data_IF_561048772019
#
_entry.id   IF_561048772019
#
_cell.length_a   1.000
_cell.length_b   1.000
_cell.length_c   1.000
_cell.angle_alpha   90.00
_cell.angle_beta   90.00
_cell.angle_gamma   90.00
#
_symmetry.space_group_name_H-M   'P 1'
#
loop_
_entity.id
_entity.type
_entity.pdbx_description
1 polymer ?
#
# COMPACT_ATOMS: atom_id res chain seq x y z
N UNK A 1 29.87 -16.58 39.00
CA UNK A 1 30.17 -16.47 37.19
C UNK A 1 30.20 -17.53 36.28
N UNK A 2 31.82 -18.24 36.82
CA UNK A 2 31.58 -19.58 35.81
C UNK A 2 30.51 -20.23 35.55
N UNK A 3 29.43 -20.44 36.34
CA UNK A 3 28.14 -21.36 36.00
C UNK A 3 27.49 -20.84 35.07
N UNK A 4 27.53 -19.91 34.84
CA UNK A 4 26.09 -19.11 33.47
C UNK A 4 26.67 -19.25 32.28
N UNK A 5 28.09 -19.77 32.10
CA UNK A 5 28.72 -19.80 30.56
C UNK A 5 28.30 -21.25 29.91
N UNK A 6 27.59 -22.26 30.63
CA UNK A 6 27.60 -23.34 30.14
C UNK A 6 25.52 -23.60 30.24
N UNK A 7 25.05 -22.69 30.64
CA UNK A 7 23.32 -22.82 30.78
C UNK A 7 23.17 -22.83 29.47
N UNK A 8 22.16 -23.78 28.80
CA UNK A 8 21.68 -24.09 27.79
C UNK A 8 20.95 -22.26 27.94
N UNK A 9 20.59 -21.37 26.79
CA UNK A 9 19.70 -20.13 26.60
C UNK A 9 18.30 -19.97 27.12
N UNK A 10 17.57 -21.99 26.68
CA UNK A 10 16.36 -21.83 27.77
C UNK A 10 16.22 -21.76 29.08
N UNK A 11 17.63 -22.02 29.77
CA UNK A 11 16.93 -21.50 31.12
C UNK A 11 16.72 -20.34 31.41
N UNK A 12 17.49 -19.38 31.04
CA UNK A 12 17.72 -18.25 30.44
C UNK A 12 15.99 -17.86 30.78
N UNK A 13 15.09 -18.28 29.30
CA UNK A 13 14.20 -17.73 28.54
C UNK A 13 12.98 -18.59 30.26
N UNK A 14 13.42 -19.61 30.31
CA UNK A 14 12.43 -20.09 31.70
C UNK A 14 12.35 -19.49 33.08
N UNK A 15 13.68 -19.01 33.26
CA UNK A 15 13.77 -17.90 34.24
C UNK A 15 13.23 -16.22 34.16
N UNK A 16 13.22 -15.84 33.14
CA UNK A 16 12.50 -14.80 32.62
C UNK A 16 11.06 -14.85 32.92
N UNK A 17 10.67 -15.78 32.23
CA UNK A 17 9.10 -16.13 32.25
C UNK A 17 8.64 -16.15 33.53
N UNK A 18 9.48 -17.15 34.56
CA UNK A 18 9.34 -17.26 35.95
C UNK A 18 9.46 -16.03 36.61
N UNK A 19 9.69 -15.10 36.07
CA UNK A 19 9.50 -13.76 36.93
C UNK A 19 10.93 -13.69 37.84
N UNK A 20 11.79 -14.65 37.65
CA UNK A 20 12.98 -14.45 38.61
C UNK A 20 14.12 -13.70 38.44
N UNK A 21 14.22 -12.98 37.09
CA UNK A 21 14.95 -11.87 37.19
C UNK A 21 14.32 -10.99 35.72
N UNK A 22 14.94 -9.65 35.51
CA UNK A 22 14.49 -9.05 34.34
C UNK A 22 15.84 -8.99 33.15
N UNK A 23 14.66 -8.67 31.36
CA UNK A 23 15.75 -8.43 30.92
C UNK A 23 16.73 -7.46 30.75
N UNK A 24 16.77 -6.72 31.55
CA UNK A 24 17.58 -5.83 31.76
C UNK A 24 19.16 -6.34 32.85
N UNK A 25 18.64 -7.00 33.95
CA UNK A 25 19.18 -7.83 35.00
C UNK A 25 20.10 -9.10 33.87
N UNK A 26 19.75 -9.54 33.02
CA UNK A 26 20.21 -10.61 32.44
C UNK A 26 21.28 -9.66 31.21
N UNK A 27 21.14 -8.29 30.60
CA UNK A 27 22.35 -7.49 30.15
C UNK A 27 23.04 -7.34 30.53
N UNK A 28 23.11 -6.82 32.23
CA UNK A 28 23.97 -5.97 32.83
C UNK A 28 24.76 -7.62 33.22
N UNK A 29 24.29 -8.58 33.17
CA UNK A 29 25.41 -9.87 33.78
C UNK A 29 25.85 -10.19 32.62
N UNK A 30 25.38 -10.06 30.76
CA UNK A 30 26.06 -10.01 29.89
C UNK A 30 27.24 -9.08 29.78
N UNK A 31 27.83 -7.91 30.78
CA UNK A 31 27.99 -6.45 30.12
C UNK A 31 29.31 -6.81 30.00
N UNK A 32 30.45 -7.88 30.47
CA UNK A 32 31.63 -8.10 30.17
C UNK A 32 31.67 -8.82 28.73
N UNK A 33 31.03 -9.77 28.30
CA UNK A 33 30.71 -9.97 27.11
C UNK A 33 30.36 -9.22 25.85
N UNK A 34 29.16 -8.38 26.12
CA UNK A 34 28.58 -7.62 25.13
C UNK A 34 30.02 -6.53 24.91
N UNK A 35 30.43 -5.74 26.36
CA UNK A 35 31.77 -4.93 26.13
C UNK A 35 33.49 -5.14 25.76
N UNK A 36 33.23 -6.45 25.56
CA UNK A 36 34.76 -7.36 25.17
C UNK A 36 35.61 -6.83 23.90
N UNK A 37 36.21 -6.33 23.86
CA UNK A 37 37.85 -6.12 22.91
C UNK A 37 37.20 -7.12 21.27
N UNK A 38 37.13 -8.29 21.98
CA UNK A 38 36.92 -9.63 20.94
C UNK A 38 35.55 -9.30 19.98
N UNK A 39 35.95 -9.37 18.85
CA UNK A 39 34.85 -9.28 18.09
C UNK A 39 33.70 -10.51 18.12
N UNK A 40 34.39 -11.42 18.21
CA UNK A 40 33.90 -13.21 18.24
C UNK A 40 32.93 -12.81 19.85
N UNK A 41 33.64 -12.79 20.78
CA UNK A 41 33.13 -12.36 22.44
C UNK A 41 31.71 -11.60 22.44
N UNK A 42 31.91 -10.66 21.60
CA UNK A 42 30.65 -9.81 21.45
C UNK A 42 29.67 -10.07 21.04
N UNK A 43 30.11 -11.11 20.08
CA UNK A 43 28.80 -11.87 18.81
C UNK A 43 28.26 -12.65 19.63
N UNK A 44 28.86 -13.71 20.53
CA UNK A 44 28.04 -14.42 21.69
C UNK A 44 27.13 -14.52 22.81
N UNK A 45 27.56 -13.27 23.01
CA UNK A 45 26.67 -12.18 24.06
C UNK A 45 25.40 -11.67 23.45
N UNK A 46 25.55 -11.05 22.43
CA UNK A 46 24.46 -10.60 21.48
C UNK A 46 23.65 -12.22 21.21
N UNK A 47 24.39 -12.98 20.98
CA UNK A 47 23.84 -14.72 20.51
C UNK A 47 22.85 -15.11 21.28
N UNK A 48 23.67 -14.75 22.51
CA UNK A 48 22.48 -15.56 23.75
C UNK A 48 21.67 -14.29 24.17
N UNK A 49 21.94 -13.17 24.35
CA UNK A 49 20.57 -12.05 24.62
C UNK A 49 19.30 -12.31 23.40
N UNK A 50 19.51 -12.41 22.03
CA UNK A 50 18.92 -12.58 20.84
C UNK A 50 17.77 -14.03 21.07
N UNK A 51 18.46 -15.18 21.16
CA UNK A 51 18.16 -16.64 21.44
C UNK A 51 17.13 -16.28 22.96
N UNK A 52 17.45 -15.35 23.56
CA UNK A 52 16.50 -15.48 24.72
C UNK A 52 15.34 -14.75 24.75
N UNK A 53 15.74 -13.68 24.05
CA UNK A 53 14.46 -12.61 23.33
C UNK A 53 13.85 -13.83 22.71
N UNK A 54 14.08 -14.28 21.82
CA UNK A 54 13.25 -15.14 20.66
C UNK A 54 12.27 -16.36 21.97
N UNK A 55 12.94 -16.49 22.56
CA UNK A 55 11.79 -17.72 23.34
C UNK A 55 11.17 -17.52 24.20
N UNK A 56 11.17 -15.68 24.83
CA UNK A 56 10.65 -14.60 26.08
C UNK A 56 9.25 -14.82 24.63
N UNK A 57 7.98 -14.90 24.97
CA UNK A 57 6.65 -14.44 24.11
C UNK A 57 6.22 -13.89 25.74
N UNK A 58 5.83 -12.22 25.70
CA UNK A 58 5.11 -11.45 25.86
C UNK A 58 5.85 -10.77 27.19
N UNK A 59 7.00 -10.63 27.93
CA UNK A 59 6.87 -9.74 29.07
C UNK A 59 7.68 -8.89 28.83
N UNK A 60 8.04 -8.17 27.92
CA UNK A 60 8.87 -6.59 27.97
C UNK A 60 8.14 -5.78 27.90
N UNK A 61 8.40 -4.83 29.03
CA UNK A 61 7.84 -3.71 29.27
C UNK A 61 8.11 -2.74 28.10
N UNK A 62 7.42 -1.66 27.62
CA UNK A 62 8.09 -0.74 26.84
C UNK A 62 9.26 0.29 26.85
N UNK A 63 9.54 0.28 28.27
CA UNK A 63 11.20 0.65 28.57
C UNK A 63 12.04 0.14 28.35
N UNK A 64 11.66 -1.50 28.11
CA UNK A 64 12.94 -2.39 27.97
C UNK A 64 13.08 -2.48 26.67
N UNK A 65 11.99 -2.54 25.98
CA UNK A 65 12.08 -2.64 24.57
C UNK A 65 12.71 -1.44 24.08
N UNK A 66 12.58 -0.42 24.31
CA UNK A 66 13.29 1.07 24.29
C UNK A 66 15.10 1.15 24.40
N UNK A 67 15.30 0.49 25.20
CA UNK A 67 16.83 -0.08 25.77
C UNK A 67 17.05 -0.94 25.00
N UNK A 68 16.43 -2.03 24.63
CA UNK A 68 17.11 -3.11 24.09
C UNK A 68 17.20 -2.63 22.30
N UNK A 69 16.22 -1.97 21.98
CA UNK A 69 15.98 -1.19 20.33
C UNK A 69 17.25 -0.66 20.11
N UNK A 70 17.95 0.32 21.36
CA UNK A 70 18.66 1.37 21.44
C UNK A 70 20.10 0.81 21.41
N UNK A 71 20.48 -0.69 22.42
CA UNK A 71 21.66 -1.37 22.27
C UNK A 71 21.64 -1.95 20.99
N UNK A 72 20.74 -2.75 20.42
CA UNK A 72 20.71 -3.61 19.16
C UNK A 72 21.28 -2.46 17.77
N UNK A 73 21.00 -1.51 17.81
CA UNK A 73 20.99 -0.07 16.90
C UNK A 73 22.53 -0.23 16.87
N UNK A 74 23.25 0.35 18.21
CA UNK A 74 24.33 0.70 18.49
C UNK A 74 25.23 -0.52 17.91
N UNK A 75 24.76 -1.88 18.63
CA UNK A 75 25.49 -3.26 17.68
C UNK A 75 24.96 -3.40 16.66
N UNK A 76 24.71 -2.88 15.40
CA UNK A 76 24.56 -3.05 14.32
C UNK A 76 25.93 -2.55 13.35
N UNK A 77 25.83 -0.98 14.68
CA UNK A 77 27.51 -0.26 14.01
C UNK A 77 28.89 -1.03 14.08
N UNK A 78 28.31 -2.19 14.81
CA UNK A 78 29.77 -2.94 15.44
C UNK A 78 30.44 -4.10 14.26
N UNK A 79 31.23 -4.61 14.36
CA UNK A 79 31.96 -5.63 13.69
C UNK A 79 30.98 -6.72 12.77
N UNK A 80 31.05 -6.95 11.50
CA UNK A 80 29.85 -7.62 10.67
C UNK A 80 29.86 -8.89 11.14
N UNK A 81 30.30 -9.79 12.02
CA UNK A 81 30.06 -10.96 12.90
C UNK A 81 29.41 -11.12 13.66
N UNK A 82 28.57 -9.56 14.26
CA UNK A 82 27.96 -9.25 15.19
C UNK A 82 26.55 -9.41 14.59
N UNK A 83 26.41 -9.10 13.79
CA UNK A 83 24.95 -8.23 12.70
C UNK A 83 24.37 -9.79 12.13
N UNK A 84 24.43 -11.16 11.97
CA UNK A 84 23.20 -11.58 11.58
C UNK A 84 22.51 -11.72 13.53
N UNK A 85 23.05 -11.78 14.90
CA UNK A 85 22.60 -11.81 15.77
C UNK A 85 21.87 -10.63 16.59
N UNK A 86 22.74 -9.27 16.16
CA UNK A 86 21.75 -8.54 16.12
C UNK A 86 20.26 -8.68 15.41
N UNK A 87 20.21 -8.70 14.15
CA UNK A 87 18.77 -9.24 13.18
C UNK A 87 18.14 -10.25 14.02
N UNK A 88 18.63 -11.01 14.40
CA UNK A 88 17.96 -12.11 15.52
C UNK A 88 17.52 -11.70 16.40
N UNK A 89 17.46 -10.50 17.04
CA UNK A 89 17.33 -10.27 18.60
C UNK A 89 16.40 -9.07 18.01
N UNK A 90 16.61 -8.25 17.07
CA UNK A 90 15.84 -7.29 16.47
C UNK A 90 14.35 -7.87 16.05
N UNK A 91 14.21 -9.11 15.25
CA UNK A 91 13.10 -10.03 14.67
C UNK A 91 12.33 -10.64 16.24
N UNK A 92 13.33 -10.99 16.86
CA UNK A 92 12.26 -11.37 18.29
C UNK A 92 11.38 -10.11 18.99
N UNK A 93 12.16 -8.91 19.14
CA UNK A 93 11.73 -7.87 19.53
C UNK A 93 10.15 -7.20 18.61
N UNK A 94 10.48 -7.51 16.98
CA UNK A 94 9.71 -7.38 16.07
C UNK A 94 8.13 -7.99 16.79
N UNK A 95 8.88 -9.95 17.19
CA UNK A 95 7.69 -10.59 17.25
C UNK A 95 7.04 -10.35 18.69
N UNK A 96 7.28 -9.64 19.29
CA UNK A 96 7.19 -9.88 20.48
C UNK A 96 6.47 -8.78 21.26
N UNK A 97 6.49 -7.49 20.24
CA UNK A 97 5.63 -6.19 20.60
C UNK A 97 6.05 -4.86 19.84
N UNK A 98 6.09 -4.45 18.68
CA UNK A 98 6.26 -3.96 17.73
C UNK A 98 4.92 -2.96 17.81
N UNK A 99 4.12 -2.63 18.60
CA UNK A 99 3.10 -1.33 18.87
C UNK A 99 3.36 -0.47 18.69
N UNK A 100 4.69 0.36 18.24
CA UNK A 100 5.04 1.52 18.39
C UNK A 100 5.52 2.17 16.93
N UNK A 101 4.53 2.64 16.21
CA UNK A 101 5.47 2.72 14.84
C UNK A 101 7.15 3.51 14.64
N UNK A 102 7.65 4.27 15.13
CA UNK A 102 9.03 4.63 15.63
C UNK A 102 10.01 3.70 15.86
N UNK A 103 9.56 2.54 15.86
CA UNK A 103 10.40 1.38 16.21
C UNK A 103 10.49 0.81 14.98
N UNK A 104 9.26 0.32 14.30
CA UNK A 104 9.48 0.06 13.19
C UNK A 104 10.36 0.82 11.54
N UNK A 105 9.70 2.20 12.09
CA UNK A 105 10.95 3.60 11.04
C UNK A 105 12.55 3.15 11.56
N UNK A 106 12.90 2.59 13.33
CA UNK A 106 14.05 2.69 13.19
C UNK A 106 14.75 1.41 12.59
N UNK A 107 14.23 0.55 12.15
CA UNK A 107 14.41 -0.55 11.47
C UNK A 107 14.45 -0.42 9.95
N UNK A 108 13.65 0.15 9.58
CA UNK A 108 13.76 0.59 7.76
C UNK A 108 14.83 1.37 7.82
N UNK A 109 14.86 2.40 8.53
CA UNK A 109 15.46 3.65 8.04
C UNK A 109 17.17 2.83 8.49
N UNK A 110 17.39 2.53 9.27
CA UNK A 110 18.67 1.89 9.96
C UNK A 110 19.17 0.16 9.32
N UNK A 111 18.12 -0.54 8.55
CA UNK A 111 18.20 -1.45 7.60
C UNK A 111 18.23 -1.22 6.12
N UNK A 112 19.41 -0.62 6.19
CA UNK A 112 20.34 -0.33 4.49
C UNK A 112 20.68 -1.74 4.23
N UNK A 113 20.01 -2.81 4.29
CA UNK A 113 19.72 -4.30 4.36
C UNK A 113 18.27 -4.63 3.98
N UNK A 114 18.04 -4.50 2.74
CA UNK A 114 17.10 -5.47 2.96
C UNK A 114 16.73 -6.96 2.88
N UNK A 115 18.04 -7.50 2.53
CA UNK A 115 17.73 -8.81 2.00
C UNK A 115 17.38 -9.68 3.77
N UNK A 116 18.37 -9.20 4.93
CA UNK A 116 17.66 -9.55 5.77
C UNK A 116 16.55 -9.45 6.39
N UNK A 117 15.41 -8.15 6.62
CA UNK A 117 14.11 -7.68 6.71
C UNK A 117 13.35 -8.66 5.80
N UNK A 118 13.24 -8.91 4.65
CA UNK A 118 12.83 -9.97 3.32
C UNK A 118 13.17 -11.31 4.20
N UNK A 119 14.03 -11.51 4.62
CA UNK A 119 13.83 -13.07 5.59
C UNK A 119 12.95 -12.98 6.73
N UNK A 120 12.31 -12.04 7.51
CA UNK A 120 11.55 -11.96 8.15
C UNK A 120 10.43 -12.56 7.53
N UNK A 121 10.24 -12.73 6.39
CA UNK A 121 8.94 -12.78 5.65
C UNK A 121 7.84 -12.44 6.20
N UNK A 122 6.52 -12.80 6.03
CA UNK A 122 5.35 -12.51 6.59
C UNK A 122 4.93 -11.86 8.08
N UNK A 123 5.84 -12.46 8.88
CA UNK A 123 5.95 -11.74 10.16
C UNK A 123 6.56 -10.81 10.26
N UNK A 124 7.10 -9.72 9.59
CA UNK A 124 7.45 -8.49 9.30
C UNK A 124 6.59 -7.28 9.17
N UNK A 125 5.59 -8.15 7.91
CA UNK A 125 4.30 -7.16 7.68
C UNK A 125 3.31 -7.31 8.31
N UNK A 126 3.17 -8.55 9.24
CA UNK A 126 2.24 -8.56 10.22
C UNK A 126 3.03 -7.94 11.44
N UNK A 127 3.87 -7.44 11.98
CA UNK A 127 4.58 -6.61 12.88
C UNK A 127 4.24 -5.12 12.69
N UNK A 128 4.00 -4.58 11.46
CA UNK A 128 4.13 -3.43 10.61
C UNK A 128 2.59 -2.95 10.98
N UNK A 129 1.49 -3.61 10.14
CA UNK A 129 0.13 -3.70 10.48
C UNK A 129 -0.44 -3.20 12.51
N UNK A 130 0.07 -4.45 12.88
CA UNK A 130 -0.08 -4.37 13.92
C UNK A 130 0.70 -2.59 14.60
N UNK A 131 1.92 -2.05 14.05
CA UNK A 131 2.60 -0.60 14.68
C UNK A 131 1.83 0.17 14.22
N UNK A 132 0.87 0.39 13.03
CA UNK A 132 0.52 1.33 12.47
C UNK A 132 -0.91 1.39 13.05
N UNK A 133 -1.75 0.34 13.04
CA UNK A 133 -3.39 0.28 13.74
C UNK A 133 -3.40 1.54 14.92
N UNK A 134 -4.46 2.33 14.54
CA UNK A 134 -5.06 3.41 15.31
C UNK A 134 -3.70 4.45 15.24
N UNK A 135 -3.05 4.82 14.80
CA UNK A 135 -2.49 6.00 14.48
C UNK A 135 -2.96 7.44 13.81
N UNK A 136 -2.62 8.42 14.17
CA UNK A 136 -3.52 9.44 13.90
C UNK A 136 -2.46 10.93 13.69
N UNK A 137 -0.93 10.61 13.94
CA UNK A 137 -0.21 11.63 14.11
C UNK A 137 -0.16 12.13 12.31
N UNK A 138 -0.05 12.72 11.74
CA UNK A 138 0.35 12.90 10.08
C UNK A 138 2.16 12.77 9.90
N UNK A 139 2.94 13.19 10.70
CA UNK A 139 4.70 13.09 10.86
C UNK A 139 4.46 11.28 10.45
N UNK A 140 3.84 10.56 11.91
CA UNK A 140 3.88 9.35 11.64
C UNK A 140 3.61 8.45 10.34
N UNK A 141 2.17 9.15 10.20
CA UNK A 141 1.36 8.57 8.88
C UNK A 141 2.08 8.72 7.65
N UNK A 142 3.02 9.91 7.17
CA UNK A 142 3.85 10.24 6.24
C UNK A 142 4.94 8.82 6.38
N UNK A 143 5.20 8.26 7.20
CA UNK A 143 6.42 7.85 8.15
C UNK A 143 5.97 6.11 7.22
N UNK A 144 4.51 5.82 7.97
CA UNK A 144 3.83 4.88 7.70
C UNK A 144 3.70 4.21 6.18
N UNK A 145 3.35 5.41 5.57
CA UNK A 145 3.32 5.10 4.28
C UNK A 145 4.94 5.05 3.82
N UNK A 146 5.52 5.38 3.86
CA UNK A 146 6.74 5.45 3.64
C UNK A 146 7.53 3.69 3.55
N UNK A 147 7.12 2.96 4.54
CA UNK A 147 7.52 1.59 4.96
C UNK A 147 6.74 1.00 4.27
N UNK A 148 5.30 1.54 4.03
CA UNK A 148 4.31 0.84 3.38
C UNK A 148 4.65 0.27 2.00
N UNK A 149 4.97 1.77 1.25
CA UNK A 149 5.86 1.81 -0.01
C UNK A 149 6.61 0.90 -0.37
N UNK A 150 8.04 1.02 0.74
CA UNK A 150 8.80 0.27 0.53
C UNK A 150 8.51 -1.51 0.96
N UNK A 151 7.76 -1.76 1.38
CA UNK A 151 6.96 -3.25 1.53
C UNK A 151 6.66 -3.94 0.15
N UNK A 152 5.56 -2.43 -0.67
CA UNK A 152 4.80 -3.15 -1.79
C UNK A 152 5.60 -3.37 -3.32
N UNK A 153 6.76 -2.89 -3.01
CA UNK A 153 7.68 -2.06 -3.76
C UNK A 153 8.93 -2.86 -3.89
N UNK A 154 9.77 -3.30 -2.89
CA UNK A 154 10.48 -3.50 -2.95
C UNK A 154 10.82 -5.37 -3.00
N UNK A 155 9.61 -6.02 -3.12
CA UNK A 155 9.41 -7.72 -2.74
C UNK A 155 9.55 -7.72 -1.65
N UNK A 156 9.00 -7.43 -0.44
CA UNK A 156 8.13 -8.27 0.89
C UNK A 156 7.53 -9.19 0.56
N UNK A 157 7.88 -10.14 0.69
CA UNK A 157 6.27 -11.70 1.79
C UNK A 157 5.40 -11.27 2.01
N UNK A 158 4.15 -10.39 1.90
CA UNK A 158 3.07 -10.18 2.05
C UNK A 158 2.80 -11.57 2.95
N UNK A 159 2.76 -12.78 2.34
CA UNK A 159 1.63 -13.99 2.71
C UNK A 159 0.38 -13.50 2.90
N UNK A 160 0.22 -14.06 4.35
CA UNK A 160 -1.56 -13.89 4.53
C UNK A 160 -1.83 -12.84 4.97
N UNK A 161 -1.11 -11.78 4.61
CA UNK A 161 -1.56 -10.57 5.79
C UNK A 161 -1.62 -9.30 4.42
N UNK A 162 -2.01 -9.36 3.49
CA UNK A 162 -2.28 -8.80 2.19
C UNK A 162 -3.29 -7.81 2.29
N UNK A 163 -4.46 -8.87 2.69
CA UNK A 163 -5.77 -7.87 3.26
C UNK A 163 -5.33 -6.89 4.62
N UNK A 164 -5.01 -7.47 5.47
CA UNK A 164 -4.59 -6.63 6.99
C UNK A 164 -3.56 -5.29 6.96
N UNK A 165 -2.57 -5.17 5.63
CA UNK A 165 -2.33 -4.12 4.68
C UNK A 165 -2.79 -3.63 4.11
N UNK A 166 -3.71 -3.76 3.43
CA UNK A 166 -4.58 -3.19 2.18
C UNK A 166 -5.39 -2.07 3.99
N UNK A 167 -6.70 -2.80 4.53
CA UNK A 167 -7.41 -2.82 5.15
C UNK A 167 -6.23 -1.38 6.56
N UNK A 168 -5.39 -1.56 7.22
CA UNK A 168 -4.31 -0.97 7.74
C UNK A 168 -4.07 0.56 7.15
N UNK A 169 -3.83 0.61 5.86
CA UNK A 169 -3.54 1.85 5.03
C UNK A 169 -4.74 2.54 4.18
N UNK A 170 -5.82 1.56 4.05
CA UNK A 170 -6.59 2.41 3.52
C UNK A 170 -8.08 3.16 3.96
N UNK A 171 -7.39 2.54 5.70
CA UNK A 171 -8.66 3.21 6.42
C UNK A 171 -8.49 4.69 6.68
N UNK A 172 -7.24 5.32 5.97
CA UNK A 172 -7.00 6.83 5.88
C UNK A 172 -7.53 7.58 4.44
N UNK A 173 -8.34 6.44 3.76
CA UNK A 173 -9.19 6.90 2.63
C UNK A 173 -10.45 7.78 2.30
N UNK A 174 -10.66 8.66 1.84
CA UNK A 174 -9.67 9.86 1.57
C UNK A 174 -9.29 10.44 3.08
N UNK A 175 -7.84 11.03 2.35
CA UNK A 175 -7.15 12.06 3.49
C UNK A 175 -8.18 13.12 4.05
N UNK A 176 -8.79 12.86 5.05
CA UNK A 176 -8.79 14.23 5.64
C UNK A 176 -8.54 15.20 6.58
N UNK A 177 -7.43 15.50 6.37
CA UNK A 177 -6.63 16.30 6.99
C UNK A 177 -6.21 17.80 6.78
N UNK A 178 -6.60 18.36 8.07
CA UNK A 178 -6.59 20.04 7.93
C UNK A 178 -5.28 20.37 8.46
N UNK A 179 -4.10 21.41 8.06
CA UNK A 179 -2.96 21.13 9.07
C UNK A 179 -3.47 21.92 9.88
N UNK A 180 -2.65 22.44 11.02
CA UNK A 180 -2.51 23.70 12.20
C UNK A 180 -2.12 24.60 11.54
N UNK A 181 -2.63 26.12 11.71
CA UNK A 181 -2.01 27.33 11.04
C UNK A 181 -0.60 27.51 11.40
N UNK A 182 -0.05 27.03 12.76
CA UNK A 182 1.13 27.65 12.90
C UNK A 182 2.10 25.91 13.51
N UNK A 183 1.69 25.14 12.37
CA UNK A 183 2.47 23.42 12.31
C UNK A 183 3.79 23.96 11.66
N UNK A 184 4.81 23.51 13.12
CA UNK A 184 6.62 23.73 12.47
C UNK A 184 6.95 22.15 11.85
N UNK A 185 6.07 21.87 11.65
CA UNK A 185 6.65 21.05 10.91
C UNK A 185 5.95 21.00 9.04
N UNK A 186 5.32 21.26 8.99
CA UNK A 186 4.60 21.60 7.48
C UNK A 186 3.80 20.53 6.69
N UNK A 187 3.41 19.28 7.37
CA UNK A 187 3.15 18.10 6.82
C UNK A 187 1.71 18.43 6.01
N UNK A 188 2.01 18.69 4.80
CA UNK A 188 0.30 18.76 4.18
C UNK A 188 -0.68 18.06 3.80
N UNK A 189 -2.11 17.87 3.56
CA UNK A 189 -2.96 17.17 3.10
C UNK A 189 -2.63 17.08 1.85
N UNK A 190 -1.70 16.91 1.11
CA UNK A 190 -1.30 16.38 -0.10
C UNK A 190 -0.18 15.80 -0.45
N UNK A 191 1.11 15.89 0.60
CA UNK A 191 1.70 14.82 1.38
C UNK A 191 0.99 13.76 1.41
N UNK A 192 0.41 13.42 2.10
CA UNK A 192 -0.49 12.29 2.96
C UNK A 192 -1.37 11.60 1.95
N UNK A 193 -1.88 12.50 0.79
CA UNK A 193 -3.00 11.67 -0.69
C UNK A 193 -1.56 11.08 -1.48
N UNK A 194 -0.94 11.58 -2.06
CA UNK A 194 0.34 11.27 -2.98
C UNK A 194 1.05 10.02 -2.19
N UNK A 195 1.41 10.02 -0.90
CA UNK A 195 2.16 8.78 0.06
C UNK A 195 1.69 7.80 -0.12
N UNK A 196 -0.06 8.20 0.54
CA UNK A 196 -0.95 7.02 1.21
C UNK A 196 -1.30 6.29 -0.73
N UNK A 197 -1.59 7.20 -2.03
CA UNK A 197 -1.80 6.56 -3.32
C UNK A 197 -0.60 5.93 -4.03
N UNK A 198 0.33 6.33 -3.53
CA UNK A 198 1.48 4.73 -4.10
C UNK A 198 1.38 3.89 -3.02
N UNK A 199 1.21 3.82 -1.90
CA UNK A 199 1.06 2.31 -1.46
C UNK A 199 -0.43 1.89 -1.86
N UNK A 200 -1.21 2.29 -1.94
CA UNK A 200 -2.79 1.49 -2.57
C UNK A 200 -2.48 0.85 -4.01
N UNK A 201 -1.64 2.33 -4.71
CA UNK A 201 -1.65 1.55 -5.91
C UNK A 201 -0.11 0.80 -6.38
N UNK A 202 0.48 0.66 -5.29
CA UNK A 202 2.03 -0.12 -5.70
C UNK A 202 1.71 -1.59 -5.94
N UNK A 203 1.14 -2.41 -5.56
CA UNK A 203 1.04 -3.89 -6.36
C UNK A 203 -0.56 -4.23 -7.04
N UNK A 204 -0.85 -5.20 -7.58
CA UNK A 204 -1.79 -5.45 -8.15
C UNK A 204 -2.79 -6.62 -7.09
N UNK A 205 -2.41 -7.03 -6.37
CA UNK A 205 -2.37 -8.03 -5.20
C UNK A 205 -3.57 -6.71 -4.18
N UNK A 206 -3.33 -5.52 -4.27
CA UNK A 206 -4.56 -4.59 -3.70
C UNK A 206 -5.92 -4.47 -4.46
N UNK A 207 -5.78 -4.87 -5.49
CA UNK A 207 -6.76 -4.98 -6.90
C UNK A 207 -8.10 -5.14 -6.88
N UNK A 208 -8.22 -6.47 -6.15
CA UNK A 208 -9.57 -6.92 -5.48
C UNK A 208 -10.20 -6.08 -4.15
N UNK A 209 -9.22 -5.31 -3.48
CA UNK A 209 -9.60 -4.26 -2.36
C UNK A 209 -9.90 -2.84 -2.69
N UNK A 210 -8.62 -2.63 -3.31
CA UNK A 210 -8.82 -1.15 -4.17
C UNK A 210 -9.98 -1.04 -5.10
N UNK A 211 -10.58 -1.39 -5.99
CA UNK A 211 -11.11 -0.92 -7.18
C UNK A 211 -12.44 -1.19 -6.22
N UNK A 212 -13.37 -2.04 -5.32
CA UNK A 212 -14.73 -1.86 -4.75
C UNK A 212 -14.63 -0.53 -3.88
N UNK A 213 -13.29 -0.13 -3.35
CA UNK A 213 -13.33 0.97 -2.91
C UNK A 213 -13.54 2.31 -3.79
N UNK A 214 -12.68 2.11 -4.33
CA UNK A 214 -12.85 3.29 -5.14
C UNK A 214 -14.39 3.18 -6.08
N UNK A 215 -14.67 2.34 -6.07
CA UNK A 215 -16.48 2.76 -6.86
C UNK A 215 -17.51 3.53 -5.58
N UNK A 216 -16.50 2.34 -4.22
CA UNK A 216 -17.55 2.96 -2.98
C UNK A 216 -17.36 4.49 -2.96
N UNK A 217 -16.42 5.22 -3.28
CA UNK A 217 -16.10 6.40 -3.07
C UNK A 217 -16.28 7.61 -3.54
N UNK A 218 -16.36 7.01 -5.35
CA UNK A 218 -17.19 7.32 -6.53
C UNK A 218 -18.51 7.86 -6.63
N UNK A 219 -19.24 6.50 -5.97
CA UNK A 219 -20.63 6.87 -5.91
C UNK A 219 -21.18 7.30 -4.61
N UNK A 220 -20.31 7.79 -3.67
CA UNK A 220 -20.25 8.84 -2.75
C UNK A 220 -20.70 10.49 -2.66
N UNK A 221 -21.72 11.40 -2.40
CA UNK A 221 -21.40 12.69 -2.65
C UNK A 221 -19.90 13.74 -2.16
N UNK A 222 -19.42 13.13 -1.70
CA UNK A 222 -18.16 13.91 -1.37
C UNK A 222 -17.25 14.21 -2.55
N UNK A 223 -16.98 15.46 -3.05
CA UNK A 223 -16.45 16.08 -4.11
C UNK A 223 -14.89 15.43 -4.00
N UNK A 224 -14.20 15.72 -2.86
CA UNK A 224 -12.98 15.42 -2.40
C UNK A 224 -12.34 14.34 -2.53
N UNK A 225 -12.83 13.17 -2.53
CA UNK A 225 -13.59 11.79 -2.16
C UNK A 225 -13.14 11.45 -3.47
N UNK A 226 -14.55 11.49 -4.34
CA UNK A 226 -14.01 11.31 -5.80
C UNK A 226 -12.91 11.55 -6.29
N UNK A 227 -12.76 13.09 -6.37
CA UNK A 227 -11.41 13.45 -6.84
C UNK A 227 -10.00 12.77 -6.76
N UNK A 228 -9.94 12.40 -5.59
CA UNK A 228 -8.65 11.08 -4.87
C UNK A 228 -9.35 10.13 -5.54
N UNK A 229 -10.42 9.37 -5.70
CA UNK A 229 -10.75 8.06 -6.29
C UNK A 229 -10.86 8.18 -7.80
N UNK A 230 -10.76 8.82 -8.50
CA UNK A 230 -10.17 9.32 -10.12
C UNK A 230 -8.83 9.24 -10.26
N UNK A 231 -8.03 10.18 -9.61
CA UNK A 231 -6.98 9.96 -9.60
C UNK A 231 -5.76 8.75 -9.03
N UNK A 232 -6.63 8.33 -8.02
CA UNK A 232 -5.75 6.76 -7.23
C UNK A 232 -6.44 5.95 -8.81
N UNK A 233 -7.15 5.88 -9.47
CA UNK A 233 -7.20 4.54 -10.64
C UNK A 233 -6.61 5.15 -11.72
N UNK A 234 -6.39 6.10 -11.67
CA UNK A 234 -5.50 6.70 -12.95
C UNK A 234 -4.30 6.06 -12.60
N UNK A 235 -3.81 6.54 -11.12
CA UNK A 235 -2.54 5.70 -10.64
C UNK A 235 -2.22 3.86 -11.22
N UNK A 236 -3.33 3.55 -10.73
CA UNK A 236 -3.07 2.14 -10.15
C UNK A 236 -3.13 1.67 -11.73
N UNK A 237 -4.00 2.14 -12.81
CA UNK A 237 -3.79 1.64 -14.24
C UNK A 237 -2.57 1.82 -14.93
N UNK A 238 -1.70 2.53 -14.75
CA UNK A 238 -0.19 2.30 -14.72
C UNK A 238 0.47 0.90 -14.18
N UNK A 239 0.05 0.10 -13.41
CA UNK A 239 0.72 -0.81 -12.24
C UNK A 239 -0.35 -2.49 -12.76
N UNK A 240 -1.48 -1.99 -12.77
CA UNK A 240 -2.02 -3.20 -13.18
C UNK A 240 -2.16 -3.51 -14.29
N UNK A 241 -2.86 -5.11 -14.66
CA UNK A 241 -3.17 -5.71 -15.88
C UNK A 241 -4.43 -5.71 -15.70
N UNK A 242 -4.75 -5.84 -17.65
CA UNK A 242 -6.18 -6.14 -17.72
C UNK A 242 -7.10 -7.27 -16.86
N UNK A 243 -6.47 -8.33 -16.81
CA UNK A 243 -7.16 -9.47 -15.98
C UNK A 243 -7.25 -9.13 -14.29
N UNK A 244 -6.35 -8.19 -14.02
CA UNK A 244 -6.93 -7.40 -12.20
C UNK A 244 -7.95 -6.41 -12.44
N UNK A 245 -8.44 -6.16 -13.37
CA UNK A 245 -9.22 -4.73 -13.74
C UNK A 245 -10.88 -5.31 -14.20
N UNK A 246 -10.57 -6.52 -14.89
CA UNK A 246 -11.53 -7.15 -15.86
C UNK A 246 -13.23 -7.50 -15.25
N UNK A 247 -13.17 -8.24 -14.15
CA UNK A 247 -14.37 -7.90 -13.31
C UNK A 247 -14.85 -6.85 -12.40
N UNK A 248 -14.18 -5.46 -12.20
CA UNK A 248 -14.41 -4.80 -11.74
C UNK A 248 -14.76 -3.50 -12.89
N UNK A 249 -14.33 -3.85 -14.06
CA UNK A 249 -14.95 -2.86 -15.36
C UNK A 249 -16.32 -2.26 -15.59
N UNK A 250 -17.24 -3.07 -15.56
CA UNK A 250 -18.67 -3.08 -15.73
C UNK A 250 -18.91 -1.91 -14.47
N UNK A 251 -18.40 -2.16 -13.07
CA UNK A 251 -18.77 -1.21 -11.58
C UNK A 251 -18.32 -0.37 -12.32
N UNK A 252 -16.86 0.05 -12.56
CA UNK A 252 -16.46 1.01 -12.69
C UNK A 252 -16.73 2.08 -14.51
N UNK A 253 -17.16 1.80 -15.00
CA UNK A 253 -17.73 2.14 -15.94
C UNK A 253 -18.60 3.06 -15.49
N UNK A 254 -19.54 2.27 -14.78
CA UNK A 254 -21.06 2.72 -14.27
C UNK A 254 -20.68 4.19 -12.90
N UNK A 255 -19.76 4.20 -12.45
CA UNK A 255 -19.58 5.40 -11.65
C UNK A 255 -18.98 6.63 -12.52
N UNK A 256 -17.80 5.97 -13.33
CA UNK A 256 -17.33 7.37 -14.13
C UNK A 256 -18.00 7.61 -15.17
N UNK A 257 -18.75 7.23 -15.68
CA UNK A 257 -19.58 7.55 -16.78
C UNK A 257 -20.64 8.75 -15.66
N UNK A 258 -20.97 8.18 -14.81
CA UNK A 258 -21.54 9.51 -14.36
C UNK A 258 -20.89 11.10 -13.79
N UNK A 259 -19.38 10.35 -12.94
CA UNK A 259 -18.58 11.73 -13.16
C UNK A 259 -18.57 12.70 -14.26
N UNK A 260 -18.39 11.61 -15.73
CA UNK A 260 -18.23 12.44 -16.71
C UNK A 260 -19.17 12.98 -17.75
N UNK A 261 -20.05 12.73 -17.14
CA UNK A 261 -21.64 13.36 -17.77
C UNK A 261 -22.49 13.46 -17.20
N UNK A 262 -22.07 13.90 -15.74
CA UNK A 262 -23.23 14.44 -15.06
C UNK A 262 -22.81 15.41 -13.96
N UNK A 263 -21.21 15.40 -13.72
CA UNK A 263 -20.74 16.39 -12.34
C UNK A 263 -21.01 17.51 -12.80
N UNK A 264 -20.62 18.50 -12.19
CA UNK A 264 -20.56 19.96 -12.16
C UNK A 264 -19.07 20.83 -11.81
N UNK A 265 -18.24 19.64 -11.79
CA UNK A 265 -16.85 19.87 -11.43
C UNK A 265 -16.46 19.46 -12.42
N UNK A 266 -15.54 20.45 -13.00
CA UNK A 266 -14.63 20.88 -14.27
C UNK A 266 -13.73 19.85 -14.24
N UNK A 267 -12.77 19.97 -12.62
CA UNK A 267 -11.87 19.27 -12.02
C UNK A 267 -12.38 17.86 -12.23
N UNK A 268 -13.15 17.00 -11.33
CA UNK A 268 -13.59 15.97 -11.40
C UNK A 268 -14.09 15.39 -12.50
N UNK A 269 -14.52 16.05 -13.73
CA UNK A 269 -15.23 15.69 -15.07
C UNK A 269 -13.33 15.35 -15.55
N UNK A 270 -12.72 16.18 -15.68
CA UNK A 270 -11.02 16.07 -16.20
C UNK A 270 -10.04 14.65 -15.72
N UNK A 271 -10.60 14.70 -14.44
CA UNK A 271 -9.47 13.59 -13.51
C UNK A 271 -10.88 12.33 -14.22
N UNK A 272 -12.11 12.45 -14.39
CA UNK A 272 -12.67 11.13 -14.93
C UNK A 272 -12.13 10.85 -16.23
N UNK A 273 -11.98 11.78 -17.06
CA UNK A 273 -11.51 11.77 -18.77
C UNK A 273 -10.32 10.78 -18.52
N UNK A 274 -9.04 11.54 -17.42
CA UNK A 274 -8.03 11.06 -17.46
C UNK A 274 -8.04 9.65 -17.12
N UNK A 275 -8.98 9.27 -16.01
CA UNK A 275 -9.24 7.89 -15.60
C UNK A 275 -9.49 6.76 -16.98
N UNK A 276 -10.67 7.04 -17.17
CA UNK A 276 -11.10 6.49 -19.11
C UNK A 276 -10.10 6.49 -19.62
N UNK A 277 -9.33 7.24 -20.02
CA UNK A 277 -7.80 7.44 -21.00
C UNK A 277 -7.19 6.13 -20.49
N UNK A 278 -6.57 6.18 -19.17
CA UNK A 278 -5.66 5.56 -18.49
C UNK A 278 -6.57 3.62 -18.69
N UNK A 279 -7.69 3.87 -18.35
CA UNK A 279 -7.88 2.31 -18.32
C UNK A 279 -8.06 1.79 -20.04
N UNK A 280 -8.43 2.24 -21.24
CA UNK A 280 -8.31 2.54 -22.32
C UNK A 280 -6.87 1.84 -22.49
N UNK A 281 -5.98 2.70 -22.25
CA UNK A 281 -4.43 2.28 -22.28
C UNK A 281 -3.73 1.33 -22.43
N UNK A 282 -4.86 1.02 -20.69
CA UNK A 282 -4.21 -0.65 -19.82
C UNK A 282 -4.92 -1.73 -20.46
N UNK A 283 -5.94 -1.31 -20.99
CA UNK A 283 -7.15 -2.94 -21.64
C UNK A 283 -6.15 -2.75 -22.97
N UNK A 284 -5.76 -1.90 -23.81
CA UNK A 284 -5.20 -2.18 -25.59
C UNK A 284 -3.67 -2.71 -25.10
N UNK A 285 -3.09 -2.45 -23.88
CA UNK A 285 -1.67 -3.67 -23.87
C UNK A 285 -2.03 -4.87 -24.13
N UNK A 286 -2.92 -5.47 -23.54
CA UNK A 286 -2.77 -7.04 -23.27
C UNK A 286 -3.69 -7.23 -25.02
N UNK A 287 -3.90 -6.81 -25.81
CA UNK A 287 -4.19 -6.91 -27.23
C UNK A 287 -3.30 -7.84 -27.97
N UNK A 288 -2.04 -7.86 -27.11
CA UNK A 288 -1.25 -8.33 -27.86
C UNK A 288 -0.76 -9.63 -27.59
N UNK A 289 -1.60 -10.15 -26.49
CA UNK A 289 -1.09 -11.52 -25.70
C UNK A 289 -2.65 -12.69 -26.10
N UNK A 290 -2.23 -13.47 -27.14
CA UNK A 290 -3.17 -14.40 -27.43
C UNK A 290 -4.49 -15.22 -26.44
N UNK A 291 -4.17 -14.87 -25.48
CA UNK A 291 -5.01 -15.57 -24.53
C UNK A 291 -5.64 -14.29 -23.70
N UNK A 292 -5.81 -13.49 -23.82
CA UNK A 292 -7.32 -12.32 -23.24
C UNK A 292 -8.36 -12.62 -23.29
N UNK A 293 -9.18 -12.84 -22.72
CA UNK A 293 -11.08 -12.78 -23.31
C UNK A 293 -11.23 -11.05 -23.59
N UNK A 294 -11.54 -10.71 -24.98
CA UNK A 294 -11.55 -9.51 -25.31
C UNK A 294 -12.16 -8.16 -24.04
N UNK A 295 -11.25 -8.26 -22.52
CA UNK A 295 -11.76 -6.85 -21.63
C UNK A 295 -11.45 -5.69 -22.57
N UNK A 296 -11.04 -5.41 -23.64
CA UNK A 296 -11.25 -3.97 -24.25
C UNK A 296 -12.26 -3.97 -24.83
N UNK A 297 -12.80 -4.83 -25.71
CA UNK A 297 -13.98 -4.67 -26.66
C UNK A 297 -15.35 -4.66 -25.47
N UNK A 298 -15.22 -5.62 -24.18
CA UNK A 298 -16.15 -5.85 -23.33
C UNK A 298 -16.32 -4.17 -22.58
N UNK A 299 -15.27 -3.58 -22.37
CA UNK A 299 -15.44 -2.04 -21.84
C UNK A 299 -15.62 -1.26 -23.17
N UNK A 300 -15.15 -1.07 -24.06
CA UNK A 300 -15.86 -0.44 -24.96
C UNK A 300 -16.95 -0.27 -25.77
N UNK A 301 -17.56 -1.66 -25.43
CA UNK A 301 -18.87 -1.96 -25.24
C UNK A 301 -19.70 -1.34 -24.88
N UNK A 302 -19.34 -0.97 -23.33
CA UNK A 302 -19.80 -0.77 -21.72
C UNK A 302 -19.97 1.10 -22.89
N UNK A 303 -18.70 1.60 -22.47
CA UNK A 303 -18.54 2.87 -23.12
C UNK A 303 -19.26 3.18 -24.30
N UNK A 304 -19.66 2.48 -25.51
CA UNK A 304 -20.48 2.94 -26.54
C UNK A 304 -22.00 2.79 -26.43
N UNK A 305 -22.54 1.84 -25.72
CA UNK A 305 -23.83 1.78 -25.08
C UNK A 305 -23.99 2.44 -24.29
N UNK A 306 -23.33 3.15 -23.20
CA UNK A 306 -23.23 4.30 -22.30
C UNK A 306 -23.61 6.08 -22.86
N UNK A 307 -22.58 5.81 -23.98
CA UNK A 307 -22.32 6.98 -24.38
C UNK A 307 -23.95 7.45 -25.36
N UNK A 308 -24.66 6.13 -26.18
CA UNK A 308 -25.61 6.22 -26.95
C UNK A 308 -26.77 6.51 -26.88
N UNK A 309 -27.18 6.10 -25.00
CA UNK A 309 -28.22 6.57 -24.56
C UNK A 309 -28.40 8.13 -24.44
N UNK A 310 -27.43 9.04 -24.25
CA UNK A 310 -27.46 9.93 -23.86
C UNK A 310 -26.76 11.12 -25.12
N UNK A 311 -27.45 10.63 -26.09
CA UNK A 311 -27.26 11.24 -27.66
C UNK A 311 -27.38 12.90 -27.02
N UNK A 312 -28.16 13.51 -26.22
CA UNK A 312 -28.58 14.99 -26.36
C UNK A 312 -28.09 15.60 -25.78
N UNK A 313 -26.91 14.59 -24.70
CA UNK A 313 -26.17 15.03 -24.08
C UNK A 313 -24.20 15.40 -24.15
N UNK A 314 -24.41 14.65 -25.75
CA UNK A 314 -23.14 15.14 -25.96
C UNK A 314 -22.17 16.49 -25.93
N UNK A 315 -21.78 16.99 -24.27
CA UNK A 315 -20.75 18.34 -24.77
C UNK A 315 -19.16 17.50 -25.22
N UNK A 316 -18.36 18.41 -24.82
CA UNK A 316 -17.33 18.23 -25.11
C UNK A 316 -16.34 16.80 -24.52
N UNK A 317 -16.66 16.74 -23.69
CA UNK A 317 -16.26 14.99 -22.96
C UNK A 317 -17.09 13.77 -23.37
N UNK A 318 -18.32 13.92 -24.34
CA UNK A 318 -18.67 13.39 -25.33
C UNK A 318 -17.74 12.72 -25.99
N UNK A 319 -17.42 13.88 -27.01
CA UNK A 319 -16.22 14.20 -27.80
C UNK A 319 -15.25 13.57 -27.95
N UNK A 320 -14.58 14.07 -26.63
CA UNK A 320 -13.20 13.59 -26.30
C UNK A 320 -13.15 12.02 -26.29
N UNK A 321 -13.86 11.30 -25.31
CA UNK A 321 -14.37 9.93 -25.06
C UNK A 321 -14.33 8.77 -26.55
N UNK A 322 -15.28 9.24 -27.18
CA UNK A 322 -15.26 8.87 -28.83
C UNK A 322 -14.16 9.32 -29.49
N UNK A 323 -12.86 10.29 -29.24
CA UNK A 323 -12.11 10.74 -30.17
C UNK A 323 -10.87 9.36 -29.19
N UNK A 324 -10.76 9.63 -28.16
CA UNK A 324 -10.35 8.25 -27.07
C UNK A 324 -10.49 6.95 -28.00
N UNK A 325 -11.59 6.48 -27.80
CA UNK A 325 -12.01 5.52 -28.87
C UNK A 325 -11.57 5.43 -29.74
N UNK A 326 -11.51 6.15 -31.21
CA UNK A 326 -10.95 6.62 -32.09
C UNK A 326 -9.98 5.99 -32.56
N UNK A 327 -8.56 6.63 -31.26
CA UNK A 327 -7.46 6.70 -31.24
C UNK A 327 -6.93 5.15 -31.45
N UNK A 328 -7.88 4.01 -30.99
CA UNK A 328 -7.64 2.88 -30.47
C UNK A 328 -8.74 1.81 -31.62
N UNK A 329 -9.55 2.77 -31.47
CA UNK A 329 -10.08 1.77 -33.15
C UNK A 329 -9.85 2.61 -34.44
N UNK A 330 -8.43 2.33 -34.95
CA UNK A 330 -8.89 2.64 -36.49
C UNK A 330 -10.05 1.78 -37.31
N UNK A 331 -10.74 2.69 -37.99
CA UNK A 331 -11.66 1.96 -38.55
C UNK A 331 -13.27 1.56 -38.38
N UNK A 332 -13.39 1.08 -37.31
CA UNK A 332 -14.68 0.43 -36.38
C UNK A 332 -15.19 2.03 -36.49
N UNK A 333 -15.00 2.52 -35.65
CA UNK A 333 -16.12 3.64 -35.40
C UNK A 333 -16.59 4.92 -36.32
N UNK A 334 -16.12 4.41 -37.43
CA UNK A 334 -16.32 5.18 -38.61
C UNK A 334 -17.73 4.64 -39.38
N UNK A 335 -17.50 3.51 -39.58
CA UNK A 335 -18.76 2.46 -39.86
C UNK A 335 -19.74 3.03 -38.88
N UNK A 336 -19.94 2.60 -37.49
CA UNK A 336 -20.55 3.25 -36.41
C UNK A 336 -21.35 4.44 -36.56
N UNK A 337 -20.37 5.30 -36.74
CA UNK A 337 -21.04 7.29 -36.98
C UNK A 337 -21.55 7.43 -37.85
N UNK A 338 -21.18 6.65 -38.87
CA UNK A 338 -21.85 6.83 -40.71
C UNK A 338 -23.28 5.95 -40.52
N UNK A 339 -23.73 4.56 -39.85
CA UNK A 339 -25.01 4.16 -39.24
C UNK A 339 -25.60 4.56 -38.52
N UNK A 340 -25.20 5.68 -37.80
CA UNK A 340 -25.94 6.44 -36.57
C UNK A 340 -26.56 7.84 -37.32
N UNK A 341 -24.97 8.25 -38.18
CA UNK A 341 -25.52 9.68 -39.46
C UNK A 341 -26.84 9.33 -39.66
N UNK A 342 -26.67 8.20 -40.49
CA UNK A 342 -28.34 7.35 -42.34
C UNK A 342 -29.29 7.10 -40.77
N UNK A 343 -29.39 7.23 -40.02
CA UNK A 343 -30.91 6.66 -39.24
C UNK A 343 -31.55 8.20 -38.26
N UNK A 344 -30.64 9.06 -38.56
CA UNK A 344 -31.31 10.48 -38.63
C UNK A 344 -31.48 11.10 -40.23
N UNK A 345 -31.20 10.60 -41.28
CA UNK A 345 -31.91 10.50 -42.36
C UNK A 345 -33.35 9.76 -42.83
N UNK A 346 -33.34 8.85 -41.85
CA UNK A 346 -34.55 7.49 -41.86
C UNK A 346 -35.76 7.66 -40.80
N UNK A 347 -35.72 9.10 -40.20
CA UNK A 347 -36.85 9.25 -39.52
C UNK A 347 -37.80 9.80 -40.41
N UNK A 348 -39.17 9.04 -40.56
CA UNK A 348 -40.19 9.60 -41.13
C UNK A 348 -40.57 10.87 -41.20
N UNK A 349 -40.34 11.43 -41.95
CA UNK A 349 -41.21 13.51 -42.35
C UNK A 349 -42.79 13.49 -41.69
N UNK A 350 -42.54 14.20 -40.67
CA UNK A 350 -43.82 14.81 -40.47
C UNK A 350 -45.22 14.46 -40.93
N UNK A 351 -46.40 14.13 -40.28
CA UNK A 351 -47.77 14.56 -40.61
C UNK A 351 -48.04 16.04 -40.75
N UNK A 352 -48.88 16.59 -41.36
CA UNK A 352 -48.96 18.07 -40.84
C UNK A 352 -50.28 18.40 -40.56
N UNK A 353 -50.17 19.12 -39.80
CA UNK A 353 -51.41 19.93 -38.56
C UNK A 353 -52.54 18.90 -38.31
#
# INVERSE_FOLDING_TARGET
>A
MHKYSEMPFIFFALELKAGQFTILQLVEALGLHLTSSQPQTRGRGVQLLSNVLQECYGDLTEREVKVLIVFYENRLKDHYVITPHVIQGLKALVSLKLSNLCHVVTLIDYFSHPTELKGLGADFVFGFVQSVDGERDPRNLLLAFHIARKIVHEGYDLGKFTEELFEVTSCYFPIDFSPPANDPHGITQEELVLALRVVLTGTPRFAEFLLPLIIEKLDSDVQSAKLDSLQTLTACASVYEHKDLAQFLPGLWASLRREVFQTASERVESAGLAAVGTLTACLSRSVLNSDSEDSLNVFLELVLKGTTSNFVVLGTSGVCLLSLCRGVWGQSIQEMCEKSLTWQSHSPQGLPQ
#
